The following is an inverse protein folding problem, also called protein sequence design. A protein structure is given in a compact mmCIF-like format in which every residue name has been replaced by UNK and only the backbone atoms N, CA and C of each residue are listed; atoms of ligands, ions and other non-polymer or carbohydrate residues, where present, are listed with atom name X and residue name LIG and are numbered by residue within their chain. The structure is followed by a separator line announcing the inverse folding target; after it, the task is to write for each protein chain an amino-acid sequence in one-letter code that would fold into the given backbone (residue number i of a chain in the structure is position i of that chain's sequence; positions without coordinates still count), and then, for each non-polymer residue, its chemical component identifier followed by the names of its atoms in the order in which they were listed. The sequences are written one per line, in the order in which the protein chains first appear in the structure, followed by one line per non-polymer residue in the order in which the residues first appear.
data_IF_547407148514
#
_entry.id   IF_547407148514
#
_cell.length_a   1.000
_cell.length_b   1.000
_cell.length_c   1.000
_cell.angle_alpha   90.00
_cell.angle_beta   90.00
_cell.angle_gamma   90.00
#
_symmetry.space_group_name_H-M   'P 1'
#
loop_
_entity.id
_entity.type
_entity.pdbx_description
1 polymer ?
#
# COMPACT_ATOMS: atom_id res chain seq x y z
N UNK A 1 -35.39 -29.61 29.96
CA UNK A 1 -34.74 -27.86 30.01
C UNK A 1 -33.25 -28.20 29.33
N UNK A 2 -32.32 -29.00 30.14
CA UNK A 2 -31.05 -29.17 29.88
C UNK A 2 -30.87 -28.81 28.51
N UNK A 3 -31.07 -30.52 27.97
CA UNK A 3 -30.52 -30.73 26.46
C UNK A 3 -30.63 -29.33 25.17
N UNK A 4 -31.95 -28.72 25.55
CA UNK A 4 -32.43 -27.37 24.74
C UNK A 4 -31.29 -26.10 24.76
N UNK A 5 -30.62 -26.31 25.89
CA UNK A 5 -29.62 -25.12 26.65
C UNK A 5 -28.26 -25.83 25.86
N UNK A 6 -28.08 -27.00 25.89
CA UNK A 6 -26.92 -27.34 25.36
C UNK A 6 -26.74 -27.29 24.19
N UNK A 7 -27.80 -27.42 23.25
CA UNK A 7 -28.26 -27.23 21.44
C UNK A 7 -27.93 -25.59 21.15
N UNK A 8 -28.50 -24.92 22.41
CA UNK A 8 -28.53 -23.39 21.93
C UNK A 8 -26.96 -23.05 22.15
N UNK A 9 -26.26 -23.53 22.83
CA UNK A 9 -24.71 -23.22 23.55
C UNK A 9 -24.11 -23.71 21.88
N UNK A 10 -24.41 -24.84 21.36
CA UNK A 10 -23.64 -25.84 20.33
C UNK A 10 -24.17 -24.60 19.04
N UNK A 11 -24.84 -24.21 18.73
CA UNK A 11 -25.18 -23.50 17.43
C UNK A 11 -24.83 -22.17 17.60
N UNK A 12 -24.72 -21.27 18.36
CA UNK A 12 -23.68 -20.05 18.96
C UNK A 12 -22.33 -20.53 19.03
N UNK A 13 -22.20 -21.75 18.99
CA UNK A 13 -20.35 -21.58 19.01
C UNK A 13 -20.35 -22.03 17.67
N UNK A 14 -21.31 -22.26 16.83
CA UNK A 14 -20.96 -22.69 15.60
C UNK A 14 -21.15 -21.61 14.76
N UNK A 15 -21.98 -21.12 14.84
CA UNK A 15 -22.13 -19.40 14.31
C UNK A 15 -21.48 -18.61 14.48
N UNK A 16 -20.69 -18.57 15.75
CA UNK A 16 -19.30 -17.63 16.08
C UNK A 16 -18.44 -18.33 15.37
N UNK A 17 -18.04 -19.38 14.82
CA UNK A 17 -16.57 -19.86 14.33
C UNK A 17 -16.75 -19.58 12.89
N UNK A 18 -18.27 -19.92 12.64
CA UNK A 18 -18.67 -19.64 10.98
C UNK A 18 -18.01 -17.87 10.63
N UNK A 19 -18.87 -16.99 11.42
CA UNK A 19 -18.56 -16.06 11.02
C UNK A 19 -16.75 -14.84 11.62
N UNK A 20 -16.45 -15.86 12.50
CA UNK A 20 -14.65 -15.26 12.28
C UNK A 20 -14.22 -16.48 10.96
N UNK A 21 -14.48 -17.50 10.72
CA UNK A 21 -13.74 -17.93 9.66
C UNK A 21 -13.89 -17.10 8.04
N UNK A 22 -15.00 -16.79 8.05
CA UNK A 22 -15.85 -16.20 6.82
C UNK A 22 -14.96 -14.47 6.88
N UNK A 23 -15.17 -13.81 7.61
CA UNK A 23 -14.61 -13.15 7.94
C UNK A 23 -13.27 -12.76 7.95
N UNK A 24 -12.86 -13.48 8.03
CA UNK A 24 -11.10 -13.88 7.90
C UNK A 24 -10.86 -14.00 6.10
N UNK A 25 -11.33 -14.76 5.61
CA UNK A 25 -11.36 -15.03 4.30
C UNK A 25 -11.79 -13.29 3.67
N UNK A 26 -12.99 -12.64 4.00
CA UNK A 26 -13.46 -11.91 3.26
C UNK A 26 -12.77 -10.76 3.78
N UNK A 27 -12.08 -10.57 4.48
CA UNK A 27 -10.65 -9.32 5.06
C UNK A 27 -9.28 -10.00 3.97
N UNK A 28 -8.97 -11.13 4.01
CA UNK A 28 -7.66 -11.64 3.50
C UNK A 28 -7.93 -11.43 1.83
N UNK A 29 -9.64 -11.53 1.34
CA UNK A 29 -9.48 -11.36 -0.09
C UNK A 29 -9.70 -9.48 -0.80
N UNK A 30 -9.92 -9.48 0.60
CA UNK A 30 -10.09 -7.78 0.53
C UNK A 30 -9.05 -6.75 0.31
N UNK A 31 -8.13 -7.53 1.42
CA UNK A 31 -6.47 -6.98 1.72
C UNK A 31 -5.56 -7.21 0.24
N UNK A 32 -5.75 -8.35 -0.29
CA UNK A 32 -4.78 -9.01 -1.12
C UNK A 32 -5.72 -8.33 -2.72
N UNK A 33 -6.97 -8.30 -3.05
CA UNK A 33 -7.28 -8.02 -4.09
C UNK A 33 -7.12 -6.89 -4.84
N UNK A 34 -6.42 -5.87 -5.81
CA UNK A 34 -6.09 -4.96 -6.39
C UNK A 34 -7.13 -4.55 -6.76
N UNK A 35 -7.85 -3.04 -5.73
CA UNK A 35 -9.40 -2.81 -5.91
C UNK A 35 -8.88 -1.12 -7.13
N UNK A 36 -9.44 -1.22 -8.31
CA UNK A 36 -9.84 -0.47 -9.52
C UNK A 36 -10.01 1.27 -8.87
N UNK A 37 -10.80 1.22 -7.70
CA UNK A 37 -10.95 2.46 -6.48
C UNK A 37 -9.19 3.17 -6.12
N UNK A 38 -8.69 2.24 -5.62
CA UNK A 38 -7.27 2.35 -4.95
C UNK A 38 -6.24 2.69 -6.35
N UNK A 39 -6.35 2.14 -7.32
CA UNK A 39 -5.63 2.33 -8.35
C UNK A 39 -5.49 3.65 -8.67
N UNK A 40 -6.69 4.27 -8.66
CA UNK A 40 -7.04 5.69 -9.24
C UNK A 40 -6.93 6.86 -8.70
N UNK A 41 -6.14 6.44 -7.20
CA UNK A 41 -5.84 7.53 -6.33
C UNK A 41 -4.72 8.07 -6.78
N UNK A 42 -4.11 7.31 -7.62
CA UNK A 42 -2.48 7.55 -8.25
C UNK A 42 -2.85 9.28 -8.89
N UNK A 43 -3.68 9.52 -9.43
CA UNK A 43 -3.48 10.63 -10.85
C UNK A 43 -3.67 11.93 -9.28
N UNK A 44 -4.58 11.53 -7.81
CA UNK A 44 -4.48 12.67 -7.29
C UNK A 44 -3.43 12.58 -6.12
N UNK A 45 -2.57 11.40 -6.17
CA UNK A 45 -1.53 11.49 -5.43
C UNK A 45 -0.14 12.83 -4.91
N UNK A 46 0.18 13.32 -6.16
CA UNK A 46 1.20 14.45 -6.21
C UNK A 46 0.28 15.61 -5.53
N UNK A 47 -1.29 15.82 -6.09
CA UNK A 47 -1.75 17.14 -5.43
C UNK A 47 -2.41 17.27 -3.85
N UNK A 48 -2.16 15.71 -3.37
CA UNK A 48 -2.61 15.44 -2.33
C UNK A 48 -1.34 15.76 -1.27
N UNK A 49 -0.35 15.15 -1.55
CA UNK A 49 1.27 15.25 -1.36
C UNK A 49 1.51 16.72 -0.92
N UNK A 50 1.40 17.62 -2.21
CA UNK A 50 1.88 18.84 -2.00
C UNK A 50 1.14 19.69 -1.75
N UNK A 51 -0.27 19.18 -0.76
CA UNK A 51 -1.21 19.84 -0.08
C UNK A 51 -0.84 19.89 1.41
N UNK A 52 -0.36 18.60 1.75
CA UNK A 52 -0.03 18.63 2.94
C UNK A 52 1.25 18.77 3.40
N UNK A 53 2.41 18.64 2.56
CA UNK A 53 4.06 18.98 2.57
C UNK A 53 4.74 19.65 1.72
N UNK A 54 3.91 20.94 1.34
CA UNK A 54 4.41 22.18 0.32
C UNK A 54 5.92 21.86 -0.04
N UNK A 55 6.49 21.54 1.01
CA UNK A 55 7.86 21.99 0.94
C UNK A 55 8.42 20.78 0.11
N UNK A 56 7.89 19.18 -0.12
CA UNK A 56 8.22 18.94 -1.08
C UNK A 56 7.99 19.32 -2.26
N UNK A 57 7.38 20.14 -2.87
CA UNK A 57 7.24 20.58 -4.76
C UNK A 57 8.27 20.42 -5.14
N UNK A 58 9.44 21.73 -4.21
CA UNK A 58 10.76 22.02 -5.36
C UNK A 58 11.82 20.83 -5.16
N UNK A 59 11.62 19.85 -4.22
CA UNK A 59 12.65 19.06 -4.41
C UNK A 59 12.36 18.11 -5.48
N UNK A 60 11.02 17.57 -5.36
CA UNK A 60 10.61 16.78 -7.02
C UNK A 60 10.74 17.06 -7.93
N UNK A 61 10.03 18.60 -8.24
CA UNK A 61 10.05 19.30 -9.60
C UNK A 61 12.35 19.47 -9.76
N UNK A 62 13.15 19.66 -9.04
CA UNK A 62 14.24 19.36 -9.20
C UNK A 62 14.80 17.99 -9.77
N UNK A 63 14.65 16.93 -8.94
CA UNK A 63 14.33 15.62 -8.96
C UNK A 63 13.81 15.39 -10.86
N UNK A 64 13.13 15.62 -11.15
CA UNK A 64 12.56 15.82 -12.44
C UNK A 64 12.96 16.30 -13.82
N UNK A 65 13.75 17.47 -13.13
CA UNK A 65 14.67 18.57 -14.09
C UNK A 65 16.09 17.71 -14.31
N UNK A 66 16.36 17.19 -13.52
CA UNK A 66 17.46 16.56 -13.76
C UNK A 66 17.59 14.61 -13.75
N UNK A 67 16.37 14.31 -14.45
CA UNK A 67 16.23 12.77 -14.60
C UNK A 67 16.31 12.11 -13.72
N UNK A 68 16.33 12.31 -12.20
CA UNK A 68 16.57 11.50 -11.29
C UNK A 68 15.53 10.65 -10.38
N UNK A 69 14.42 10.89 -10.76
CA UNK A 69 12.82 10.34 -10.61
C UNK A 69 12.44 10.01 -11.82
N UNK A 70 12.47 8.27 -11.67
CA UNK A 70 12.21 7.79 -12.99
C UNK A 70 11.08 6.86 -12.27
N UNK A 71 10.03 6.87 -13.34
CA UNK A 71 9.14 5.20 -12.72
C UNK A 71 9.59 4.07 -13.84
N UNK A 72 9.42 2.64 -12.66
CA UNK A 72 9.69 1.86 -13.01
C UNK A 72 9.00 0.96 -13.09
N UNK A 73 9.13 -0.67 -13.90
CA UNK A 73 8.30 -1.59 -13.12
C UNK A 73 8.91 -2.33 -13.23
N UNK A 74 8.64 -3.53 -11.89
CA UNK A 74 9.35 -5.01 -11.40
C UNK A 74 8.43 -5.92 -12.08
N UNK A 75 8.87 -6.67 -13.07
CA UNK A 75 7.85 -8.21 -12.88
C UNK A 75 8.03 -8.76 -11.49
N UNK A 76 7.27 -9.41 -10.88
CA UNK A 76 7.60 -10.73 -9.93
C UNK A 76 7.71 -11.89 -10.90
N UNK A 77 8.25 -13.06 -10.03
CA UNK A 77 8.38 -14.57 -10.20
C UNK A 77 6.76 -15.27 -10.85
N UNK A 78 5.65 -14.69 -10.73
CA UNK A 78 4.59 -15.08 -10.94
C UNK A 78 4.10 -14.39 -12.57
N UNK A 79 4.98 -13.11 -12.82
CA UNK A 79 4.59 -12.65 -14.37
C UNK A 79 3.99 -10.91 -13.57
N UNK A 80 3.66 -10.94 -12.54
CA UNK A 80 2.47 -9.55 -11.56
C UNK A 80 3.88 -8.23 -12.04
N UNK A 81 3.48 -7.16 -12.96
CA UNK A 81 3.90 -5.75 -13.03
C UNK A 81 3.77 -5.42 -11.58
N UNK A 82 4.75 -4.88 -11.18
CA UNK A 82 4.37 -3.63 -9.94
C UNK A 82 5.37 -2.28 -10.25
N UNK A 83 4.61 -1.50 -10.17
CA UNK A 83 4.91 -0.12 -10.29
C UNK A 83 5.67 0.46 -8.93
N UNK A 84 6.97 0.96 -9.22
CA UNK A 84 8.04 1.69 -8.34
C UNK A 84 8.83 2.87 -8.90
N UNK A 85 9.28 3.64 -7.87
CA UNK A 85 9.61 4.96 -8.14
C UNK A 85 11.36 4.47 -7.66
N UNK A 86 12.04 5.14 -9.22
CA UNK A 86 13.22 5.22 -8.41
C UNK A 86 14.08 6.57 -8.37
N UNK A 87 14.55 6.66 -7.07
CA UNK A 87 14.89 8.31 -6.95
C UNK A 87 16.66 8.29 -7.17
N UNK A 88 17.51 8.79 -7.74
CA UNK A 88 18.55 8.67 -7.64
C UNK A 88 19.26 9.53 -6.79
N UNK A 89 20.71 9.08 -6.05
CA UNK A 89 20.80 9.73 -5.00
C UNK A 89 21.84 11.14 -5.87
N UNK A 90 22.19 11.98 -5.53
CA UNK A 90 22.84 13.00 -6.17
C UNK A 90 24.25 13.41 -6.37
N UNK A 91 24.94 12.31 -5.86
CA UNK A 91 26.41 11.76 -5.47
C UNK A 91 26.22 9.82 -6.04
N UNK A 92 27.59 9.42 -6.31
CA UNK A 92 27.55 8.26 -6.26
C UNK A 92 27.40 7.51 -4.51
N UNK A 93 27.05 6.27 -4.81
CA UNK A 93 26.71 5.59 -3.47
C UNK A 93 26.59 4.12 -3.83
N UNK A 94 27.10 3.49 -3.10
CA UNK A 94 26.98 1.99 -2.83
C UNK A 94 25.72 1.78 -1.77
N UNK A 95 24.99 2.32 -1.39
CA UNK A 95 23.94 2.42 -0.15
C UNK A 95 22.68 2.74 -1.11
N UNK A 96 21.83 2.00 -0.67
CA UNK A 96 20.04 1.61 -1.38
C UNK A 96 19.12 1.44 -0.58
N UNK A 97 18.10 2.21 -0.70
CA UNK A 97 17.16 2.52 0.46
C UNK A 97 15.70 2.03 -0.43
N UNK A 98 15.35 0.90 0.41
CA UNK A 98 13.86 0.09 -0.33
C UNK A 98 12.75 0.52 0.77
N UNK A 99 11.88 1.76 0.15
CA UNK A 99 10.68 2.04 1.18
C UNK A 99 9.38 1.66 0.40
N UNK A 100 8.39 0.92 0.91
CA UNK A 100 7.48 0.08 0.71
C UNK A 100 6.11 0.88 1.51
N UNK A 101 5.00 1.14 0.86
CA UNK A 101 4.01 2.07 0.90
C UNK A 101 3.19 0.52 2.17
N UNK A 102 2.44 1.40 2.97
CA UNK A 102 0.88 0.69 3.55
C UNK A 102 0.15 0.07 3.10
N UNK A 103 -1.32 -0.71 3.52
CA UNK A 103 -2.18 -0.99 3.04
C UNK A 103 -2.59 0.27 2.49
N UNK A 104 -3.90 0.51 1.28
CA UNK A 104 -4.62 1.68 0.76
C UNK A 104 -4.02 2.87 0.73
N UNK A 105 -2.62 2.72 0.84
CA UNK A 105 -1.80 3.84 -0.01
C UNK A 105 -0.96 3.70 -1.32
N UNK A 106 -0.24 4.73 -1.75
CA UNK A 106 0.77 4.43 -2.60
C UNK A 106 1.87 5.06 -2.30
N UNK A 107 3.21 4.48 -3.50
CA UNK A 107 4.65 5.13 -3.11
C UNK A 107 4.43 7.04 -3.23
N UNK A 108 3.78 7.25 -4.08
CA UNK A 108 4.45 8.90 -4.02
C UNK A 108 4.20 9.62 -2.90
N UNK A 109 2.92 8.91 -2.14
CA UNK A 109 2.71 9.90 -0.65
C UNK A 109 4.23 8.87 0.52
N UNK A 110 5.02 8.43 -0.44
CA UNK A 110 5.99 7.77 0.30
C UNK A 110 7.43 8.98 -0.05
N UNK A 111 7.23 9.93 -0.36
CA UNK A 111 8.51 10.84 -0.90
C UNK A 111 9.03 11.54 0.37
N UNK A 112 8.16 11.81 1.06
CA UNK A 112 8.29 12.56 2.32
C UNK A 112 9.37 11.65 3.14
N UNK A 113 9.54 10.34 3.00
CA UNK A 113 10.50 9.50 3.72
C UNK A 113 11.85 9.78 3.12
N UNK A 114 11.47 9.76 1.75
CA UNK A 114 13.04 9.70 0.86
C UNK A 114 13.77 11.31 1.12
N UNK A 115 13.03 12.22 1.25
CA UNK A 115 13.80 13.75 1.62
C UNK A 115 14.47 13.51 2.92
N UNK A 116 14.32 12.44 3.76
CA UNK A 116 15.04 12.35 4.85
C UNK A 116 16.29 11.78 5.08
N UNK A 117 16.64 10.94 4.04
CA UNK A 117 17.97 9.99 3.75
C UNK A 117 18.51 10.51 2.48
#
# INVERSE_FOLDING_TARGET
MRRKVVYSIIIIMLALTGCTIGGSFYMLNFSLTPNAKILSKDADSYPFMYRNYPFLRPWVDSLKQVDALKDTFIINPHGIQLHAYYVAAPQPTSKTAVIVHGHTDNAIRMFMICLLY
#
